data_IF_495177593926
#
_entry.id   IF_495177593926
#
_cell.length_a   1.000
_cell.length_b   1.000
_cell.length_c   1.000
_cell.angle_alpha   90.00
_cell.angle_beta   90.00
_cell.angle_gamma   90.00
#
_symmetry.space_group_name_H-M   'P 1'
#
loop_
_entity.id
_entity.type
_entity.pdbx_description
1 polymer ?
#
# COMPACT_ATOMS: atom_id res chain seq x y z
N UNK A 1 23.44 18.97 -9.41
CA UNK A 1 22.97 17.52 -9.51
C UNK A 1 21.81 17.47 -10.69
N UNK A 2 21.81 16.87 -11.80
CA UNK A 2 21.32 16.42 -12.78
C UNK A 2 19.73 16.28 -12.30
N UNK A 3 18.84 16.94 -13.33
CA UNK A 3 17.11 16.43 -12.30
C UNK A 3 16.54 14.59 -12.39
N UNK A 4 17.16 14.19 -13.64
CA UNK A 4 17.15 12.66 -13.77
C UNK A 4 17.59 11.90 -12.57
N UNK A 5 18.72 12.27 -12.17
CA UNK A 5 19.45 11.69 -11.34
C UNK A 5 19.25 11.68 -9.83
N UNK A 6 18.33 13.03 -9.49
CA UNK A 6 17.41 13.37 -8.30
C UNK A 6 16.31 12.83 -8.07
N UNK A 7 15.50 12.27 -9.40
CA UNK A 7 14.56 11.56 -9.75
C UNK A 7 15.05 9.78 -9.31
N UNK A 8 16.16 8.99 -9.32
CA UNK A 8 16.00 8.06 -9.32
C UNK A 8 16.41 7.73 -7.77
N UNK A 9 16.98 8.91 -7.15
CA UNK A 9 16.97 9.03 -5.99
C UNK A 9 16.21 8.64 -5.00
N UNK A 10 14.83 9.56 -5.28
CA UNK A 10 13.96 9.88 -4.66
C UNK A 10 13.07 8.08 -5.05
N UNK A 11 13.37 7.66 -5.61
CA UNK A 11 12.63 6.14 -6.57
C UNK A 11 13.24 5.41 -5.24
N UNK A 12 14.53 5.49 -5.16
CA UNK A 12 15.47 4.04 -4.77
C UNK A 12 14.87 4.53 -2.97
N UNK A 13 14.66 5.55 -2.29
CA UNK A 13 14.44 6.52 -1.36
C UNK A 13 13.17 5.49 -1.11
N UNK A 14 12.10 6.23 -1.86
CA UNK A 14 10.75 5.42 -1.97
C UNK A 14 10.54 3.68 -1.61
N UNK A 15 10.79 3.08 -2.52
CA UNK A 15 11.52 1.61 -2.28
C UNK A 15 11.94 1.26 -1.10
N UNK A 16 12.91 1.80 -0.91
CA UNK A 16 13.58 1.85 0.73
C UNK A 16 12.57 1.85 1.54
N UNK A 17 11.80 2.68 1.77
CA UNK A 17 11.09 2.57 3.05
C UNK A 17 9.62 2.10 2.70
N UNK A 18 9.29 1.53 1.40
CA UNK A 18 8.22 0.50 1.09
C UNK A 18 8.66 -1.11 1.97
N UNK A 19 10.21 -1.14 1.34
CA UNK A 19 10.53 -2.66 2.10
C UNK A 19 10.57 -2.50 3.79
N UNK A 20 11.24 -1.58 3.93
CA UNK A 20 11.44 -1.84 5.53
C UNK A 20 10.06 -1.91 5.57
N UNK A 21 8.79 -0.88 5.52
CA UNK A 21 7.53 -0.95 6.05
C UNK A 21 6.81 -2.99 5.69
N UNK A 22 7.46 -3.08 4.75
CA UNK A 22 7.21 -4.71 4.63
C UNK A 22 7.61 -5.24 5.53
N UNK A 23 8.79 -5.77 5.76
CA UNK A 23 9.08 -5.98 7.02
C UNK A 23 8.82 -5.40 8.12
N UNK A 24 9.02 -4.87 8.82
CA UNK A 24 8.46 -4.13 9.82
C UNK A 24 7.10 -4.81 10.62
N UNK A 25 6.31 -4.58 9.30
CA UNK A 25 4.86 -5.26 9.28
C UNK A 25 4.68 -6.62 9.71
N UNK A 26 5.96 -7.38 8.68
CA UNK A 26 5.47 -8.85 8.47
C UNK A 26 4.67 -9.27 7.43
N UNK A 27 4.29 -8.51 6.44
CA UNK A 27 3.35 -8.30 5.28
C UNK A 27 4.12 -9.39 3.64
N UNK A 28 4.01 -10.38 4.28
CA UNK A 28 3.62 -11.47 2.85
C UNK A 28 3.28 -11.81 2.04
N UNK A 29 1.86 -11.00 1.88
CA UNK A 29 0.61 -11.53 1.41
C UNK A 29 0.09 -10.17 0.80
N UNK A 30 -0.72 -9.92 -0.09
CA UNK A 30 -1.42 -9.06 -0.89
C UNK A 30 -2.97 -8.58 0.13
N UNK A 31 -2.98 -9.59 0.93
CA UNK A 31 -4.36 -9.85 1.65
C UNK A 31 -4.10 -9.03 2.58
N UNK A 32 -2.61 -9.22 3.68
CA UNK A 32 -2.16 -8.56 4.60
C UNK A 32 -2.20 -7.07 4.16
N UNK A 33 -1.39 -6.93 2.82
CA UNK A 33 -1.36 -5.40 2.70
C UNK A 33 -2.85 -4.39 2.66
N UNK A 34 -3.77 -5.07 2.70
CA UNK A 34 -5.37 -4.73 2.49
C UNK A 34 -5.92 -4.34 3.67
N UNK A 35 -5.54 -5.59 4.75
CA UNK A 35 -5.74 -5.46 6.15
C UNK A 35 -5.31 -4.23 6.87
N UNK A 36 -4.26 -3.63 6.52
CA UNK A 36 -3.99 -1.97 7.02
C UNK A 36 -5.18 -0.84 6.54
N UNK A 37 -5.89 -1.41 5.40
CA UNK A 37 -7.00 -0.40 4.96
C UNK A 37 -8.26 -0.11 6.23
N UNK A 38 -8.57 -1.88 6.26
CA UNK A 38 -9.63 -1.91 7.38
C UNK A 38 -9.42 -1.74 8.78
N UNK A 39 -7.86 -1.76 9.20
CA UNK A 39 -7.56 -1.22 10.08
C UNK A 39 -8.21 -0.20 10.49
N UNK A 40 -7.30 0.63 9.45
CA UNK A 40 -7.78 2.46 9.64
C UNK A 40 -9.28 2.51 9.63
N UNK A 41 -9.93 2.26 8.99
CA UNK A 41 -11.15 2.21 8.58
C UNK A 41 -11.99 1.99 9.89
N UNK A 42 -12.02 0.92 11.19
CA UNK A 42 -12.41 0.52 12.58
C UNK A 42 -11.76 1.23 13.39
N UNK A 43 -10.14 2.37 13.00
CA UNK A 43 -10.42 3.36 14.32
C UNK A 43 -10.86 4.22 14.26
N UNK A 44 -11.18 4.55 12.67
CA UNK A 44 -12.06 5.48 12.51
C UNK A 44 -13.60 5.82 12.72
N UNK A 45 -13.93 4.28 13.06
CA UNK A 45 -14.84 3.96 13.47
C UNK A 45 -15.44 4.44 14.46
N UNK A 46 -14.13 3.76 15.55
CA UNK A 46 -13.88 4.50 17.46
C UNK A 46 -13.90 5.30 17.67
N UNK A 47 -13.35 6.09 16.85
CA UNK A 47 -12.84 7.63 16.89
C UNK A 47 -14.39 8.45 16.84
N UNK A 48 -15.21 8.00 15.95
CA UNK A 48 -16.20 8.80 15.81
C UNK A 48 -17.38 8.22 16.77
N UNK A 49 -17.90 6.67 17.17
CA UNK A 49 -18.17 6.31 18.65
C UNK A 49 -17.39 7.33 19.70
N UNK A 50 -16.48 7.59 20.13
CA UNK A 50 -15.93 8.56 20.80
C UNK A 50 -16.22 9.36 20.88
N UNK A 51 -16.76 10.84 19.85
CA UNK A 51 -16.97 11.53 19.56
C UNK A 51 -18.39 11.77 20.31
N UNK A 52 -18.82 11.09 19.12
CA UNK A 52 -20.49 10.53 19.77
C UNK A 52 -20.83 10.63 21.44
N UNK A 53 -20.31 9.63 22.21
CA UNK A 53 -20.64 9.28 23.96
C UNK A 53 -19.71 10.86 23.99
N UNK A 54 -18.62 11.53 23.62
CA UNK A 54 -18.24 12.97 24.65
C UNK A 54 -19.59 13.71 24.58
N UNK A 55 -20.62 14.24 23.46
CA UNK A 55 -21.63 14.64 23.22
C UNK A 55 -22.77 15.19 24.23
N UNK A 56 -23.02 13.59 24.87
CA UNK A 56 -23.36 13.09 25.97
C UNK A 56 -22.98 12.87 27.27
N UNK A 57 -22.21 12.73 27.49
CA UNK A 57 -20.85 12.55 28.88
C UNK A 57 -21.10 13.98 29.85
N UNK A 58 -20.96 13.47 30.94
CA UNK A 58 -20.65 14.16 31.74
C UNK A 58 -19.27 15.04 31.80
N UNK A 59 -19.19 16.10 32.50
CA UNK A 59 -17.52 16.44 32.56
C UNK A 59 -16.51 15.75 32.84
N UNK A 60 -17.01 15.00 33.95
CA UNK A 60 -15.93 13.73 35.02
C UNK A 60 -15.99 12.81 33.83
N UNK A 61 -16.64 12.42 32.92
CA UNK A 61 -16.38 11.11 32.10
C UNK A 61 -15.72 12.13 30.83
N UNK A 62 -15.43 13.32 30.32
CA UNK A 62 -15.13 13.59 28.97
C UNK A 62 -13.50 13.91 28.99
N UNK A 63 -13.04 13.57 29.99
CA UNK A 63 -11.51 13.72 30.31
C UNK A 63 -11.32 12.57 29.70
N UNK A 64 -11.50 11.73 30.19
CA UNK A 64 -11.50 10.18 29.52
C UNK A 64 -11.39 9.93 28.37
N UNK A 65 -12.29 10.21 27.81
CA UNK A 65 -13.23 10.18 26.28
C UNK A 65 -11.78 10.54 25.43
N UNK A 66 -11.57 12.05 26.07
CA UNK A 66 -10.64 12.94 25.22
C UNK A 66 -9.44 11.90 25.24
N UNK A 67 -8.63 11.72 26.24
CA UNK A 67 -7.34 10.97 25.65
C UNK A 67 -7.34 9.76 25.07
N UNK A 68 -8.70 9.04 25.42
CA UNK A 68 -8.80 7.92 24.17
C UNK A 68 -9.06 8.10 22.76
N UNK A 69 -10.06 9.43 22.64
CA UNK A 69 -10.02 9.92 21.08
C UNK A 69 -8.69 10.31 20.59
N UNK A 70 -7.94 10.88 21.78
CA UNK A 70 -6.39 11.81 20.99
C UNK A 70 -5.58 9.77 20.95
N UNK A 71 -5.45 8.96 22.11
CA UNK A 71 -4.68 8.33 21.57
C UNK A 71 -5.10 7.20 20.15
N UNK A 72 -6.33 7.73 19.88
CA UNK A 72 -6.71 6.85 18.75
C UNK A 72 -6.60 7.82 17.44
N UNK A 73 -6.37 9.06 17.65
CA UNK A 73 -6.12 9.67 16.56
C UNK A 73 -4.31 9.49 16.41
N UNK A 74 -3.54 9.04 17.55
CA UNK A 74 -2.06 8.72 17.04
C UNK A 74 -1.94 7.68 16.68
N UNK A 75 -2.74 7.03 16.94
CA UNK A 75 -2.62 5.60 15.96
C UNK A 75 -2.89 5.62 14.62
N UNK A 76 -4.24 6.39 14.27
CA UNK A 76 -5.03 7.19 12.96
C UNK A 76 -3.51 7.53 12.22
N UNK A 77 -2.97 8.49 13.00
CA UNK A 77 -1.59 9.23 12.42
C UNK A 77 -0.19 8.16 11.69
N UNK A 78 -0.22 7.12 12.66
CA UNK A 78 0.96 5.93 12.53
C UNK A 78 0.45 5.60 10.89
N UNK A 79 -1.16 5.07 10.77
CA UNK A 79 -1.38 4.23 9.93
C UNK A 79 -1.69 5.24 8.56
N UNK A 80 -1.87 6.04 8.55
CA UNK A 80 -1.97 6.64 7.75
C UNK A 80 -0.03 7.05 6.75
N UNK A 81 0.52 6.57 7.23
CA UNK A 81 2.14 6.70 6.83
C UNK A 81 2.28 5.14 6.14
N UNK A 82 1.68 4.12 7.08
CA UNK A 82 1.99 2.84 6.31
C UNK A 82 1.03 2.51 5.53
N UNK A 83 -0.30 3.31 5.24
CA UNK A 83 -0.85 3.21 4.32
C UNK A 83 -0.76 3.89 2.94
N UNK A 84 0.47 5.00 2.98
CA UNK A 84 0.65 5.30 2.13
C UNK A 84 2.12 4.34 1.51
N UNK A 85 2.90 3.54 1.95
CA UNK A 85 3.40 2.77 1.49
C UNK A 85 2.82 1.73 1.28
N UNK A 86 1.85 1.10 1.92
CA UNK A 86 0.77 0.11 1.17
C UNK A 86 0.07 0.00 -0.19
N UNK A 87 -0.06 1.31 -0.48
CA UNK A 87 -0.34 1.96 -1.70
C UNK A 87 0.44 1.92 -2.90
N UNK A 88 1.56 2.01 -2.10
CA UNK A 88 3.13 2.52 -2.82
C UNK A 88 3.50 0.99 -3.67
N UNK A 89 3.48 -0.08 -3.06
CA UNK A 89 4.03 -1.58 -2.75
C UNK A 89 2.82 -1.59 -3.67
N UNK A 90 1.68 -2.30 -3.38
CA UNK A 90 0.40 -2.24 -4.52
C UNK A 90 0.66 -2.17 -6.15
N UNK A 91 0.69 -0.42 -6.43
CA UNK A 91 1.48 0.15 -7.17
C UNK A 91 2.40 -0.92 -8.02
N UNK A 92 3.28 -0.47 -7.24
CA UNK A 92 5.00 -1.14 -7.76
C UNK A 92 4.49 -3.00 -7.98
N UNK A 93 3.75 -3.07 -7.83
CA UNK A 93 3.53 -4.92 -7.72
C UNK A 93 2.52 -5.24 -8.73
N UNK A 94 1.93 -4.28 -9.14
CA UNK A 94 0.59 -4.47 -10.90
C UNK A 94 1.36 -4.06 -11.60
N UNK A 95 2.11 -2.89 -11.49
CA UNK A 95 3.12 -2.31 -12.80
C UNK A 95 4.40 -3.61 -13.32
N UNK A 96 4.48 -4.18 -12.44
CA UNK A 96 5.42 -5.65 -12.33
C UNK A 96 4.68 -6.72 -13.28
N UNK A 97 3.65 -7.15 -12.46
CA UNK A 97 2.43 -8.01 -13.23
C UNK A 97 2.04 -7.51 -14.87
N UNK A 98 1.75 -6.11 -15.10
CA UNK A 98 1.59 -6.04 -16.39
C UNK A 98 3.54 -5.89 -17.18
N UNK A 99 3.98 -5.55 -16.94
CA UNK A 99 5.03 -6.01 -17.49
C UNK A 99 5.34 -7.48 -17.85
N UNK A 100 5.32 -8.22 -17.27
CA UNK A 100 5.21 -9.54 -17.10
C UNK A 100 4.78 -10.05 -18.18
N UNK A 101 3.32 -9.46 -17.65
CA UNK A 101 2.57 -10.14 -18.92
C UNK A 101 2.40 -9.54 -20.43
N UNK A 102 2.78 -8.26 -20.60
CA UNK A 102 3.60 -7.76 -21.97
C UNK A 102 4.35 -8.49 -22.68
N UNK A 103 5.40 -9.16 -21.69
CA UNK A 103 6.87 -10.11 -21.92
C UNK A 103 6.08 -11.25 -22.55
N UNK A 104 5.37 -11.63 -21.92
CA UNK A 104 4.74 -13.23 -22.49
C UNK A 104 3.69 -13.15 -23.47
N UNK A 105 3.07 -12.07 -23.67
CA UNK A 105 2.27 -11.92 -24.91
C UNK A 105 3.43 -11.48 -26.41
N UNK A 106 4.43 -10.90 -25.84
CA UNK A 106 5.57 -11.04 -26.91
C UNK A 106 5.62 -12.20 -27.45
N UNK A 107 6.56 -13.27 -26.59
CA UNK A 107 7.25 -14.63 -26.44
C UNK A 107 5.86 -15.17 -26.83
N UNK A 108 4.86 -15.01 -27.28
CA UNK A 108 4.34 -16.06 -27.78
C UNK A 108 3.91 -15.39 -29.17
N UNK A 109 4.15 -14.44 -29.48
CA UNK A 109 3.89 -14.06 -31.06
C UNK A 109 5.24 -14.57 -31.82
N UNK A 110 6.34 -14.36 -31.09
CA UNK A 110 7.62 -15.10 -31.18
C UNK A 110 7.71 -16.61 -31.89
N UNK A 111 7.00 -17.28 -30.67
CA UNK A 111 6.65 -18.57 -30.90
C UNK A 111 6.27 -19.00 -32.05
N UNK A 112 5.10 -18.08 -32.13
CA UNK A 112 4.02 -18.23 -33.32
C UNK A 112 4.61 -18.01 -34.75
N UNK A 113 5.40 -17.29 -34.97
CA UNK A 113 6.64 -16.76 -36.10
C UNK A 113 7.57 -17.78 -36.40
N UNK A 114 7.62 -18.66 -35.04
CA UNK A 114 8.99 -19.33 -35.67
C UNK A 114 8.10 -21.00 -36.48
N UNK A 115 7.17 -20.77 -35.49
CA UNK A 115 6.82 -22.04 -36.06
C UNK A 115 6.00 -21.85 -37.44
N UNK A 116 5.43 -20.70 -37.58
CA UNK A 116 5.02 -20.51 -39.54
C UNK A 116 6.57 -20.69 -40.59
N UNK A 117 7.51 -19.87 -39.72
CA UNK A 117 8.64 -19.90 -40.37
C UNK A 117 9.18 -21.26 -40.59
N UNK A 118 9.30 -21.88 -39.98
CA UNK A 118 9.31 -23.87 -39.87
C UNK A 118 8.93 -24.20 -40.83
N UNK A 119 7.14 -24.24 -40.64
CA UNK A 119 6.45 -24.77 -41.92
C UNK A 119 6.25 -24.18 -43.40
N UNK A 120 7.36 -23.40 -43.76
CA UNK A 120 7.30 -22.88 -44.79
C UNK A 120 8.71 -22.90 -45.46
N UNK A 121 9.48 -24.01 -45.24
CA UNK A 121 10.66 -24.63 -45.09
C UNK A 121 10.77 -26.40 -45.31
N UNK A 122 9.26 -26.38 -45.30
CA UNK A 122 8.95 -28.10 -45.73
C UNK A 122 7.74 -28.03 -46.27
#
# INVERSE_FOLDING_TARGET
>A
MCPLIKEEVRRMEEISQQTIFLCENQIDTYEQLKEKQAEMDDLISQRKKLTNKMRRAAFDEKETLSQQKKGLSDQISVLRKDLKWSLGVEKRSLDMVDRIIILFKKLDRIAKKRVQMSSLFY
#
